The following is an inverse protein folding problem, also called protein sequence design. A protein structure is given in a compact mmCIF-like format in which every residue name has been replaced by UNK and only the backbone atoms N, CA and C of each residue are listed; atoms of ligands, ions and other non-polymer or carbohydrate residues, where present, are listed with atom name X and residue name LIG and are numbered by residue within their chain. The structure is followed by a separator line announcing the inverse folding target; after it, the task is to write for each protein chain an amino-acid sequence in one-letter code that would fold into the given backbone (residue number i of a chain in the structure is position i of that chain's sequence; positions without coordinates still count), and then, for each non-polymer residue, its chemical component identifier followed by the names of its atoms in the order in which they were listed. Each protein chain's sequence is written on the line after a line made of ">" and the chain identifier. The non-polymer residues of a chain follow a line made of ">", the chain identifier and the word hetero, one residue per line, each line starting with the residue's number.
data_IF_174619291197
#
_entry.id   IF_174619291197
#
_cell.length_a   1.000
_cell.length_b   1.000
_cell.length_c   1.000
_cell.angle_alpha   90.00
_cell.angle_beta   90.00
_cell.angle_gamma   90.00
#
_symmetry.space_group_name_H-M   'P 1'
#
loop_
_entity.id
_entity.type
_entity.pdbx_description
1 polymer ?
#
# COMPACT_ATOMS: atom_id res chain seq x y z
N UNK A 1 -5.39 -24.32 -27.14
CA UNK A 1 -5.50 -25.40 -27.74
C UNK A 1 -4.98 -24.92 -29.37
N UNK A 2 -4.23 -25.33 -30.27
CA UNK A 2 -4.58 -25.40 -31.60
C UNK A 2 -5.15 -26.06 -32.63
N UNK A 3 -6.87 -24.82 -32.38
CA UNK A 3 -7.38 -25.58 -32.89
C UNK A 3 -8.00 -24.74 -34.16
N UNK A 4 -8.55 -25.17 -35.55
CA UNK A 4 -9.25 -24.51 -36.60
C UNK A 4 -10.04 -23.21 -36.08
N UNK A 5 -10.66 -23.46 -35.24
CA UNK A 5 -11.83 -22.38 -34.25
C UNK A 5 -11.28 -21.39 -33.23
N UNK A 6 -10.01 -22.37 -32.60
CA UNK A 6 -9.28 -21.24 -32.11
C UNK A 6 -8.64 -20.16 -32.83
N UNK A 7 -8.07 -20.37 -33.77
CA UNK A 7 -7.55 -19.77 -34.78
C UNK A 7 -8.57 -18.41 -35.72
N UNK A 8 -9.69 -18.89 -36.07
CA UNK A 8 -10.69 -17.99 -36.48
C UNK A 8 -10.90 -17.00 -35.32
N UNK A 9 -10.71 -17.58 -33.97
CA UNK A 9 -11.18 -16.72 -33.08
C UNK A 9 -10.18 -15.59 -33.03
N UNK A 10 -9.26 -15.98 -32.72
CA UNK A 10 -7.76 -15.28 -32.50
C UNK A 10 -8.16 -14.18 -34.32
N UNK A 11 -8.27 -14.16 -35.13
CA UNK A 11 -8.49 -13.23 -36.14
C UNK A 11 -10.02 -12.52 -35.98
N UNK A 12 -10.86 -13.18 -35.12
CA UNK A 12 -12.09 -12.35 -35.48
C UNK A 12 -12.01 -11.08 -34.27
N UNK A 13 -10.80 -11.99 -33.18
CA UNK A 13 -10.20 -10.51 -31.73
C UNK A 13 -9.40 -9.60 -32.61
N UNK A 14 -8.39 -10.07 -32.91
CA UNK A 14 -7.74 -8.94 -34.11
C UNK A 14 -8.44 -7.87 -34.42
N UNK A 15 -9.19 -8.57 -35.47
CA UNK A 15 -10.18 -7.92 -36.81
C UNK A 15 -10.96 -6.90 -35.67
N UNK A 16 -11.32 -6.93 -33.92
CA UNK A 16 -12.47 -6.05 -33.53
C UNK A 16 -10.94 -5.49 -32.87
N UNK A 17 -9.94 -5.79 -32.39
CA UNK A 17 -9.29 -4.83 -31.82
C UNK A 17 -8.63 -3.63 -32.87
N UNK A 18 -8.48 -3.89 -33.99
CA UNK A 18 -8.05 -3.02 -35.39
C UNK A 18 -9.11 -1.94 -35.33
N UNK A 19 -10.50 -1.61 -34.70
CA UNK A 19 -11.70 -1.17 -34.92
C UNK A 19 -11.16 0.03 -33.56
N UNK A 20 -11.53 1.48 -34.19
CA UNK A 20 -11.46 2.63 -33.20
C UNK A 20 -12.78 2.58 -32.62
N UNK A 21 -13.30 2.59 -31.59
CA UNK A 21 -14.55 2.68 -30.69
C UNK A 21 -14.61 3.80 -29.48
N UNK A 22 -16.06 3.99 -29.10
CA UNK A 22 -16.04 4.65 -27.41
C UNK A 22 -15.38 3.93 -26.55
N UNK A 23 -15.03 4.85 -25.50
CA UNK A 23 -14.70 4.02 -24.49
C UNK A 23 -15.99 3.07 -23.52
N UNK A 24 -15.68 2.02 -23.18
CA UNK A 24 -17.14 1.39 -22.46
C UNK A 24 -16.87 1.57 -21.13
N UNK A 25 -16.00 2.42 -20.61
CA UNK A 25 -16.13 2.75 -19.11
C UNK A 25 -16.12 3.91 -18.89
N UNK A 26 -16.66 5.28 -20.06
CA UNK A 26 -17.36 6.02 -19.03
C UNK A 26 -16.17 6.92 -19.02
N UNK A 27 -14.68 6.46 -19.17
CA UNK A 27 -13.59 7.52 -18.36
C UNK A 27 -13.47 8.74 -20.08
N UNK A 28 -12.98 10.13 -19.56
CA UNK A 28 -13.46 11.02 -19.82
C UNK A 28 -13.32 11.47 -20.99
N UNK A 29 -13.26 11.47 -22.13
CA UNK A 29 -14.17 11.67 -23.62
C UNK A 29 -14.84 11.55 -24.36
N UNK A 30 -15.51 11.69 -25.10
CA UNK A 30 -16.46 11.23 -26.28
C UNK A 30 -15.62 11.06 -27.23
N UNK A 31 -14.42 10.84 -27.18
CA UNK A 31 -12.99 10.61 -28.28
C UNK A 31 -12.91 8.72 -28.46
N UNK A 32 -12.67 8.91 -29.92
CA UNK A 32 -12.46 7.49 -30.13
C UNK A 32 -11.00 6.94 -30.01
N UNK A 33 -10.44 6.15 -29.21
CA UNK A 33 -9.91 5.08 -28.98
C UNK A 33 -9.44 3.77 -29.39
N UNK A 34 -8.25 3.40 -29.45
CA UNK A 34 -7.26 2.09 -29.62
C UNK A 34 -7.99 1.14 -28.94
N UNK A 35 -8.86 -0.24 -29.89
CA UNK A 35 -9.39 -1.00 -28.82
C UNK A 35 -8.38 -1.93 -27.99
N UNK A 36 -7.99 -1.50 -26.93
CA UNK A 36 -7.27 -2.92 -26.08
C UNK A 36 -7.90 -4.38 -26.15
N UNK A 37 -6.64 -5.21 -26.20
CA UNK A 37 -6.83 -6.86 -25.87
C UNK A 37 -8.16 -7.46 -25.42
N UNK A 38 -8.20 -6.49 -24.07
CA UNK A 38 -8.94 -6.90 -23.08
C UNK A 38 -10.39 -6.24 -23.30
N UNK A 39 -10.97 -5.00 -23.89
CA UNK A 39 -11.83 -4.82 -24.08
C UNK A 39 -12.68 -5.21 -25.12
N UNK A 40 -11.60 -5.55 -26.11
CA UNK A 40 -12.33 -6.55 -27.50
C UNK A 40 -12.49 -7.38 -26.89
N UNK A 41 -11.84 -8.49 -25.84
CA UNK A 41 -12.19 -9.86 -26.09
C UNK A 41 -13.96 -9.68 -24.95
N UNK A 42 -13.75 -8.68 -24.17
CA UNK A 42 -14.75 -8.83 -22.90
C UNK A 42 -16.33 -7.94 -24.09
N UNK A 43 -16.39 -7.56 -24.99
CA UNK A 43 -16.93 -7.15 -26.26
C UNK A 43 -18.00 -8.44 -26.90
N UNK A 44 -16.75 -9.08 -27.59
CA UNK A 44 -17.13 -10.34 -28.19
C UNK A 44 -17.38 -11.45 -27.37
N UNK A 45 -16.72 -11.68 -26.22
CA UNK A 45 -17.88 -11.82 -25.10
C UNK A 45 -19.25 -12.12 -24.83
N UNK A 46 -19.43 -10.92 -24.81
CA UNK A 46 -20.86 -10.04 -24.51
C UNK A 46 -21.69 -10.31 -25.04
N UNK A 47 -21.54 -10.93 -26.43
CA UNK A 47 -22.64 -11.16 -27.68
C UNK A 47 -23.07 -12.29 -26.88
N UNK A 48 -24.35 -12.39 -26.53
CA UNK A 48 -25.07 -13.82 -26.26
C UNK A 48 -24.85 -14.34 -24.77
N UNK A 49 -24.63 -13.90 -23.82
CA UNK A 49 -23.82 -13.86 -23.07
C UNK A 49 -25.28 -13.38 -21.81
N UNK A 50 -26.21 -12.93 -22.55
CA UNK A 50 -27.05 -12.11 -21.15
C UNK A 50 -28.53 -12.89 -21.71
N UNK A 51 -28.87 -13.42 -20.61
CA UNK A 51 -28.86 -13.84 -19.09
C UNK A 51 -28.03 -14.70 -18.98
N UNK A 52 -26.78 -14.44 -17.99
CA UNK A 52 -25.49 -15.76 -17.61
C UNK A 52 -26.41 -17.28 -17.55
N UNK A 53 -26.02 -17.87 -18.31
CA UNK A 53 -26.85 -19.38 -18.08
C UNK A 53 -25.83 -20.44 -17.28
N UNK A 54 -25.84 -20.11 -16.09
CA UNK A 54 -24.92 -21.11 -15.50
C UNK A 54 -25.31 -22.75 -16.22
N UNK A 55 -23.86 -23.43 -16.40
CA UNK A 55 -24.18 -24.94 -16.55
C UNK A 55 -24.79 -25.72 -15.74
N UNK A 56 -24.67 -27.26 -15.77
CA UNK A 56 -25.25 -27.98 -14.81
C UNK A 56 -24.37 -27.42 -13.51
N UNK A 57 -25.04 -27.77 -12.09
CA UNK A 57 -24.35 -27.41 -11.12
C UNK A 57 -22.97 -28.14 -11.00
N UNK A 58 -22.05 -27.25 -10.43
CA UNK A 58 -20.57 -27.48 -10.06
C UNK A 58 -20.14 -26.78 -11.23
N UNK A 59 -20.50 -27.38 -12.86
CA UNK A 59 -19.40 -26.83 -14.05
C UNK A 59 -19.42 -25.10 -13.70
N UNK A 60 -18.24 -24.71 -13.41
CA UNK A 60 -17.32 -23.50 -13.66
C UNK A 60 -17.89 -22.95 -15.29
N UNK A 61 -17.99 -23.34 -15.71
CA UNK A 61 -18.19 -22.89 -17.47
C UNK A 61 -19.29 -22.24 -17.62
N UNK A 62 -19.51 -21.18 -18.58
CA UNK A 62 -20.02 -20.34 -19.34
C UNK A 62 -19.93 -20.06 -20.51
N UNK A 63 -21.02 -20.10 -21.16
CA UNK A 63 -20.84 -19.74 -22.98
C UNK A 63 -21.44 -18.45 -22.74
N UNK A 64 -20.04 -18.04 -24.05
CA UNK A 64 -20.47 -16.61 -24.72
C UNK A 64 -20.31 -16.55 -26.47
N UNK A 65 -20.06 -15.57 -26.65
CA UNK A 65 -20.62 -15.61 -28.35
C UNK A 65 -21.35 -16.65 -29.17
N UNK A 66 -22.86 -16.24 -29.01
CA UNK A 66 -23.73 -16.74 -28.97
C UNK A 66 -23.46 -18.36 -28.94
N UNK A 67 -22.91 -19.13 -27.58
CA UNK A 67 -22.32 -21.00 -27.97
C UNK A 67 -21.38 -20.85 -28.21
N UNK A 68 -20.70 -20.08 -28.77
CA UNK A 68 -19.41 -20.16 -29.96
C UNK A 68 -18.03 -20.23 -28.76
N UNK A 69 -18.19 -19.92 -27.95
CA UNK A 69 -17.08 -19.75 -27.03
C UNK A 69 -17.81 -20.75 -25.41
N UNK A 70 -16.84 -21.23 -24.88
CA UNK A 70 -16.80 -22.09 -23.47
C UNK A 70 -15.64 -21.33 -23.02
N UNK A 71 -15.96 -20.60 -21.71
CA UNK A 71 -14.79 -20.42 -21.07
C UNK A 71 -15.01 -21.01 -19.42
N UNK A 72 -14.38 -21.09 -18.69
CA UNK A 72 -14.16 -21.23 -17.22
C UNK A 72 -13.80 -20.07 -16.02
N UNK A 73 -14.11 -20.45 -15.21
CA UNK A 73 -13.56 -19.40 -14.14
C UNK A 73 -12.69 -20.13 -13.41
N UNK A 74 -11.31 -19.45 -13.69
CA UNK A 74 -10.10 -20.22 -12.73
C UNK A 74 -10.65 -20.30 -11.33
N UNK A 75 -9.79 -21.02 -10.41
CA UNK A 75 -10.75 -21.32 -8.72
C UNK A 75 -9.34 -20.30 -8.56
N UNK A 76 -9.87 -19.29 -7.95
CA UNK A 76 -9.24 -17.93 -7.13
C UNK A 76 -7.79 -18.25 -5.95
N UNK A 77 -8.36 -19.83 -5.48
CA UNK A 77 -6.94 -20.09 -4.41
C UNK A 77 -5.73 -20.63 -5.26
N UNK A 78 -6.03 -21.07 -6.85
CA UNK A 78 -4.56 -21.22 -7.24
C UNK A 78 -4.51 -20.59 -8.06
N UNK A 79 -5.01 -19.63 -8.94
CA UNK A 79 -5.14 -18.62 -10.26
C UNK A 79 -5.51 -17.31 -9.11
N UNK A 80 -5.08 -16.49 -8.54
CA UNK A 80 -5.27 -15.36 -7.50
C UNK A 80 -5.25 -14.42 -8.19
N UNK A 81 -6.53 -13.86 -7.60
CA UNK A 81 -6.70 -12.38 -8.12
C UNK A 81 -5.69 -11.44 -7.58
N UNK A 82 -5.84 -10.42 -7.84
CA UNK A 82 -5.16 -9.52 -6.97
C UNK A 82 -5.94 -8.93 -5.43
N UNK A 83 -7.09 -9.07 -5.52
CA UNK A 83 -8.11 -8.99 -3.94
C UNK A 83 -7.81 -9.73 -3.34
N UNK A 84 -7.70 -11.48 -4.14
CA UNK A 84 -7.93 -12.48 -3.43
C UNK A 84 -6.63 -12.78 -2.40
N UNK A 85 -5.13 -12.45 -3.33
CA UNK A 85 -3.82 -12.56 -2.51
C UNK A 85 -3.62 -11.44 -1.95
N UNK A 86 -3.69 -10.32 -2.36
CA UNK A 86 -2.88 -9.32 -1.64
C UNK A 86 -3.89 -8.61 -0.60
N UNK A 87 -5.07 -8.76 -0.40
CA UNK A 87 -6.04 -8.12 0.67
C UNK A 87 -6.58 -9.07 1.44
N UNK A 88 -7.05 -10.26 0.86
CA UNK A 88 -7.89 -10.81 1.71
C UNK A 88 -6.94 -12.36 2.41
N UNK A 89 -6.00 -12.11 1.50
CA UNK A 89 -4.39 -13.34 2.04
C UNK A 89 -5.57 -14.30 1.79
N UNK A 90 -6.27 -14.98 1.26
CA UNK A 90 -6.99 -16.16 1.22
C UNK A 90 -6.41 -17.37 1.12
N UNK A 91 -5.59 -17.46 -0.13
CA UNK A 91 -4.47 -18.63 -0.58
C UNK A 91 -3.82 -18.78 1.37
N UNK A 92 -3.01 -17.82 1.23
CA UNK A 92 -2.22 -17.99 2.83
C UNK A 92 -3.15 -18.04 3.85
N UNK A 93 -3.99 -17.92 4.37
CA UNK A 93 -4.77 -18.01 5.31
C UNK A 93 -5.26 -19.81 5.68
N UNK A 94 -5.14 -20.26 4.21
CA UNK A 94 -5.17 -21.52 3.77
C UNK A 94 -4.12 -22.72 3.91
N UNK A 95 -2.86 -22.20 4.10
CA UNK A 95 -1.66 -22.07 3.75
C UNK A 95 -1.17 -22.69 2.47
N UNK A 96 -1.92 -22.66 1.52
CA UNK A 96 -2.09 -22.25 0.00
C UNK A 96 -0.82 -21.92 -0.59
N UNK A 97 -0.27 -22.17 -1.87
CA UNK A 97 0.79 -21.58 -2.59
C UNK A 97 -0.40 -21.88 -3.83
N UNK A 98 -0.74 -20.47 -4.58
CA UNK A 98 -1.51 -20.25 -5.84
C UNK A 98 -0.02 -20.88 -6.77
N UNK A 99 -0.37 -21.27 -8.03
CA UNK A 99 0.42 -21.00 -9.17
C UNK A 99 0.80 -19.69 -9.77
N UNK A 100 -0.19 -18.76 -9.72
CA UNK A 100 -0.40 -17.55 -10.26
C UNK A 100 -1.08 -16.94 -9.10
N UNK A 101 -0.64 -15.83 -9.34
CA UNK A 101 -0.91 -13.92 -8.41
C UNK A 101 -1.35 -13.01 -9.79
N UNK A 102 -2.03 -13.07 -10.03
CA UNK A 102 -2.68 -11.94 -10.82
C UNK A 102 -2.92 -10.14 -9.87
N UNK A 103 -1.60 -8.91 -10.43
CA UNK A 103 -1.79 -8.32 -9.39
C UNK A 103 -2.99 -7.40 -10.89
N UNK A 104 -4.00 -7.76 -10.47
CA UNK A 104 -5.77 -7.39 -10.53
C UNK A 104 -6.41 -6.20 -9.93
N UNK A 105 -7.32 -5.28 -10.33
CA UNK A 105 -7.80 -4.20 -9.26
C UNK A 105 -6.96 -3.63 -7.82
N UNK A 106 -5.94 -3.27 -8.50
CA UNK A 106 -4.77 -2.72 -7.58
C UNK A 106 -4.50 -1.00 -8.18
N UNK A 107 -4.64 -0.37 -7.33
CA UNK A 107 -4.36 1.01 -8.05
C UNK A 107 -2.87 1.92 -8.15
N UNK A 108 -3.06 2.81 -8.88
CA UNK A 108 -1.66 3.65 -9.58
C UNK A 108 -1.13 2.43 -10.91
N UNK A 109 -1.76 2.19 -11.21
CA UNK A 109 -1.08 1.58 -12.57
C UNK A 109 0.27 0.77 -12.63
N UNK A 110 0.67 0.73 -13.67
CA UNK A 110 2.13 -0.47 -13.74
C UNK A 110 3.26 -0.32 -12.23
N UNK A 111 3.13 1.00 -11.52
CA UNK A 111 3.84 1.53 -10.41
C UNK A 111 3.16 0.44 -9.54
N UNK A 112 2.14 0.84 -9.32
CA UNK A 112 0.94 -0.15 -7.94
C UNK A 112 1.37 -1.43 -7.64
N UNK A 113 1.51 -1.83 -9.27
CA UNK A 113 1.47 -3.32 -9.36
C UNK A 113 2.50 -3.55 -9.29
N UNK A 114 3.63 -3.63 -9.72
CA UNK A 114 4.92 -3.50 -9.12
C UNK A 114 5.13 -3.57 -7.35
N UNK A 115 4.91 -2.35 -6.77
CA UNK A 115 4.52 -2.11 -5.37
C UNK A 115 4.15 -3.30 -4.69
N UNK A 116 2.85 -3.74 -5.04
CA UNK A 116 2.50 -4.87 -4.44
C UNK A 116 2.96 -5.94 -4.80
N UNK A 117 3.65 -6.02 -5.73
CA UNK A 117 4.43 -7.66 -5.64
C UNK A 117 5.71 -7.80 -4.99
N UNK A 118 6.65 -6.26 -5.21
CA UNK A 118 7.39 -6.32 -3.64
C UNK A 118 7.40 -6.31 -2.39
N UNK A 119 6.15 -5.70 -2.05
CA UNK A 119 5.31 -5.96 -0.81
C UNK A 119 5.11 -7.79 -0.41
N UNK A 120 4.65 -8.54 -1.36
CA UNK A 120 4.24 -9.65 -1.37
C UNK A 120 6.26 -10.74 -1.53
N UNK A 121 7.09 -9.78 -1.92
CA UNK A 121 8.58 -10.47 -2.45
C UNK A 121 8.35 -11.36 -3.54
N UNK A 122 7.10 -10.88 -4.62
CA UNK A 122 7.38 -11.99 -5.67
C UNK A 122 7.75 -10.88 -7.24
N UNK A 123 8.41 -9.59 -6.67
CA UNK A 123 9.42 -9.38 -8.00
C UNK A 123 10.84 -9.28 -7.49
N UNK A 124 11.21 -10.08 -8.26
CA UNK A 124 12.37 -10.16 -8.31
C UNK A 124 13.28 -9.72 -9.81
N UNK A 125 12.20 -8.88 -10.35
CA UNK A 125 13.13 -8.05 -11.85
C UNK A 125 13.74 -6.61 -11.49
N UNK A 126 13.91 -6.17 -9.73
CA UNK A 126 14.99 -5.68 -9.59
C UNK A 126 16.42 -5.75 -9.42
N UNK A 127 16.96 -4.90 -9.80
CA UNK A 127 18.58 -5.37 -9.00
C UNK A 127 18.78 -5.41 -7.99
N UNK A 128 20.28 -6.22 -8.03
CA UNK A 128 20.86 -6.41 -6.68
C UNK A 128 21.00 -4.95 -5.81
N UNK A 129 21.63 -4.29 -6.64
CA UNK A 129 21.52 -2.44 -5.27
C UNK A 129 20.31 -2.09 -5.03
N UNK A 130 18.91 -2.28 -5.22
CA UNK A 130 18.01 -2.19 -5.16
C UNK A 130 17.58 -2.48 -3.37
N UNK A 131 18.15 -4.39 -3.02
CA UNK A 131 17.99 -4.75 -2.04
C UNK A 131 19.36 -4.50 -1.24
N UNK A 132 20.41 -4.38 -1.49
CA UNK A 132 21.30 -4.28 -0.80
C UNK A 132 22.56 -3.09 -0.62
N UNK A 133 22.27 -1.84 -1.80
CA UNK A 133 22.78 -0.62 -1.28
C UNK A 133 22.22 0.73 -0.67
N UNK A 134 22.48 1.54 0.15
CA UNK A 134 22.32 2.42 1.12
C UNK A 134 22.13 2.12 2.08
N UNK A 135 21.87 3.69 2.93
CA UNK A 135 21.06 3.92 4.39
C UNK A 135 19.62 3.93 4.46
N UNK A 136 18.94 2.87 5.37
CA UNK A 136 17.40 2.93 5.45
C UNK A 136 16.92 3.05 7.28
N UNK A 137 15.89 4.08 6.70
CA UNK A 137 15.03 4.42 7.83
C UNK A 137 13.43 3.34 8.14
N UNK A 138 13.43 3.17 9.09
CA UNK A 138 12.06 2.41 9.62
C UNK A 138 11.37 3.57 10.67
N UNK A 139 10.15 3.60 10.98
CA UNK A 139 9.57 3.60 11.87
C UNK A 139 8.67 2.41 12.35
N UNK A 140 8.79 2.24 13.47
CA UNK A 140 7.95 1.42 14.61
C UNK A 140 7.32 1.95 15.31
N UNK A 141 6.38 3.62 15.29
CA UNK A 141 5.55 3.65 16.00
C UNK A 141 4.06 2.97 16.24
N UNK A 142 3.82 2.65 16.82
CA UNK A 142 2.55 1.47 17.04
C UNK A 142 1.24 2.72 16.88
N UNK A 143 0.79 2.01 16.72
CA UNK A 143 -0.78 2.76 15.61
C UNK A 143 -1.63 2.96 17.50
N UNK A 144 -1.90 4.14 17.70
CA UNK A 144 -2.72 4.26 19.29
C UNK A 144 -3.91 3.23 19.09
N UNK A 145 -4.15 2.07 20.05
CA UNK A 145 -5.14 1.39 20.44
C UNK A 145 -6.35 2.04 20.02
N UNK A 146 -7.11 3.07 20.90
CA UNK A 146 -7.98 4.19 20.17
C UNK A 146 -8.53 4.25 18.83
N UNK A 147 -7.40 3.82 18.30
CA UNK A 147 -7.85 4.31 16.44
C UNK A 147 -8.39 2.51 16.04
N UNK A 148 -7.95 1.65 16.64
CA UNK A 148 -8.33 0.34 15.89
C UNK A 148 -9.63 -0.24 16.94
N UNK A 149 -9.73 0.45 18.01
CA UNK A 149 -10.84 -0.21 18.69
C UNK A 149 -12.45 0.34 18.29
N UNK A 150 -13.47 -0.28 18.16
CA UNK A 150 -14.82 -0.27 17.63
C UNK A 150 -15.60 0.99 18.74
N UNK A 151 -15.59 0.57 19.96
CA UNK A 151 -15.98 1.61 21.18
C UNK A 151 -15.59 3.36 21.11
N UNK A 152 -14.49 3.19 20.08
CA UNK A 152 -14.14 5.27 19.87
C UNK A 152 -14.89 5.85 19.05
N UNK A 153 -16.29 5.25 18.95
CA UNK A 153 -17.52 5.74 17.96
C UNK A 153 -17.09 6.72 16.94
N UNK A 154 -18.17 7.02 16.37
CA UNK A 154 -18.18 7.08 14.42
C UNK A 154 -18.36 6.26 13.70
N UNK A 155 -18.62 6.25 12.22
CA UNK A 155 -19.10 5.15 11.48
C UNK A 155 -17.78 4.48 11.13
N UNK A 156 -17.85 3.13 10.60
CA UNK A 156 -16.28 2.51 10.17
C UNK A 156 -15.75 3.37 9.17
N UNK A 157 -16.06 3.83 8.33
CA UNK A 157 -15.27 5.19 7.08
C UNK A 157 -14.11 6.09 7.84
N UNK A 158 -15.12 7.04 9.24
CA UNK A 158 -14.79 7.99 9.85
C UNK A 158 -13.55 7.53 10.64
N UNK A 159 -13.74 5.84 10.98
CA UNK A 159 -12.75 5.28 12.06
C UNK A 159 -11.43 5.34 11.17
N UNK A 160 -11.55 4.72 10.01
CA UNK A 160 -10.97 4.34 8.95
C UNK A 160 -9.83 5.70 8.52
N UNK A 161 -10.64 6.61 7.98
CA UNK A 161 -10.33 8.01 7.65
C UNK A 161 -9.17 8.42 8.99
N UNK A 162 -9.39 8.70 10.53
CA UNK A 162 -8.52 8.50 11.40
C UNK A 162 -7.25 7.93 11.47
N UNK A 163 -7.44 6.66 11.41
CA UNK A 163 -6.33 5.74 11.15
C UNK A 163 -5.60 5.98 9.76
N UNK A 164 -5.78 6.06 8.89
CA UNK A 164 -4.75 6.74 7.31
C UNK A 164 -4.72 8.19 7.38
N UNK A 165 -5.25 9.32 8.61
CA UNK A 165 -4.16 10.55 8.61
C UNK A 165 -3.41 10.29 9.87
N UNK A 166 -3.42 9.34 10.57
CA UNK A 166 -2.42 8.98 11.23
C UNK A 166 -1.14 8.30 10.65
N UNK A 167 -1.58 7.51 9.93
CA UNK A 167 -0.03 7.08 9.04
C UNK A 167 0.47 8.14 8.11
N UNK A 168 -0.51 9.09 7.26
CA UNK A 168 0.07 10.00 6.47
C UNK A 168 0.73 11.13 7.81
N UNK A 169 0.83 11.70 9.05
CA UNK A 169 1.58 11.97 9.93
C UNK A 169 2.75 11.14 9.85
N UNK A 170 2.61 9.82 10.23
CA UNK A 170 3.88 9.04 10.40
C UNK A 170 4.94 9.18 9.49
N UNK A 171 4.57 8.80 8.12
CA UNK A 171 5.01 8.70 6.83
C UNK A 171 5.93 10.66 6.26
N UNK A 172 5.04 11.38 6.87
CA UNK A 172 5.44 12.80 7.08
C UNK A 172 6.92 12.86 7.27
N UNK A 173 6.66 12.47 8.80
CA UNK A 173 7.63 12.28 9.76
C UNK A 173 8.96 11.65 9.34
N UNK A 174 8.74 10.46 8.96
CA UNK A 174 9.20 9.38 8.31
C UNK A 174 9.99 10.07 7.21
N UNK A 175 9.51 10.64 6.60
CA UNK A 175 10.17 11.12 5.16
C UNK A 175 11.08 12.39 5.25
N UNK A 176 10.72 13.24 6.20
CA UNK A 176 11.39 14.40 6.92
C UNK A 176 12.78 14.37 7.72
N UNK A 177 12.68 13.06 8.49
CA UNK A 177 13.40 11.99 8.86
C UNK A 177 14.83 11.44 7.89
N UNK A 178 14.43 10.79 7.41
CA UNK A 178 14.94 10.19 6.10
C UNK A 178 16.17 11.19 5.50
N UNK A 179 15.30 12.41 5.18
CA UNK A 179 16.45 13.19 4.28
C UNK A 179 17.25 14.10 5.05
N UNK A 180 16.77 14.24 6.83
CA UNK A 180 17.76 14.82 7.51
C UNK A 180 19.03 13.78 7.83
N UNK A 181 18.98 12.24 7.63
CA UNK A 181 19.81 11.25 8.04
C UNK A 181 20.32 10.77 7.00
N UNK A 182 20.38 11.21 5.91
CA UNK A 182 20.68 10.86 4.45
C UNK A 182 20.55 9.37 4.59
N UNK A 183 19.20 8.45 4.68
CA UNK A 183 18.66 7.84 4.80
C UNK A 183 17.06 7.54 3.48
N UNK A 184 17.29 6.07 2.98
CA UNK A 184 15.91 5.92 2.49
C UNK A 184 14.56 5.54 3.43
N UNK A 185 14.00 5.99 3.28
CA UNK A 185 12.61 5.48 4.18
C UNK A 185 12.32 4.15 3.70
N UNK A 186 11.93 3.34 4.85
CA UNK A 186 11.09 2.24 4.74
C UNK A 186 9.95 2.55 4.93
N UNK A 187 8.85 2.50 4.01
CA UNK A 187 7.44 2.80 4.31
C UNK A 187 6.87 2.01 5.64
N UNK A 188 5.53 2.79 6.41
CA UNK A 188 5.15 2.07 7.75
C UNK A 188 4.49 1.11 7.04
N UNK A 189 4.25 -0.31 8.55
CA UNK A 189 3.44 -1.03 7.85
C UNK A 189 2.04 -0.50 8.02
N UNK A 190 1.15 -0.32 7.37
CA UNK A 190 -0.32 0.31 7.52
C UNK A 190 -1.27 -0.83 7.67
N UNK A 191 -2.54 -0.15 8.47
CA UNK A 191 -3.49 -1.25 8.38
C UNK A 191 -4.47 -0.40 7.77
N UNK A 192 -5.85 -1.27 7.52
CA UNK A 192 -7.06 -0.65 6.85
C UNK A 192 -8.20 -1.55 7.32
N UNK A 193 -9.00 -0.15 7.95
CA UNK A 193 -10.27 -0.94 8.43
C UNK A 193 -12.09 -0.64 7.31
N UNK A 194 -10.99 0.10 5.91
CA UNK A 194 -11.93 -0.06 4.90
C UNK A 194 -11.06 -0.32 3.82
N UNK A 195 -11.94 -1.17 2.90
CA UNK A 195 -11.45 -2.00 1.49
C UNK A 195 -11.35 -0.09 0.82
N UNK A 196 -10.70 -0.77 -0.52
CA UNK A 196 -10.52 0.52 -1.14
C UNK A 196 -10.79 -0.24 -2.43
N UNK A 197 -11.76 -0.05 -2.98
CA UNK A 197 -12.23 -0.42 -4.40
C UNK A 197 -12.84 0.74 -5.33
N UNK A 198 -13.19 0.90 -6.58
CA UNK A 198 -14.24 1.94 -7.84
C UNK A 198 -15.43 1.57 -7.33
N UNK A 199 -15.54 0.58 -6.85
CA UNK A 199 -17.44 -0.14 -6.89
C UNK A 199 -17.90 1.02 -5.61
N UNK A 200 -19.05 1.37 -5.78
CA UNK A 200 -19.24 2.60 -4.49
C UNK A 200 -19.88 1.59 -3.57
N UNK A 201 -20.59 -0.24 -3.84
CA UNK A 201 -20.59 -0.50 -2.87
C UNK A 201 -19.92 -0.93 -1.35
N UNK A 202 -18.76 -0.55 -1.90
CA UNK A 202 -17.54 -0.74 -0.55
C UNK A 202 -17.77 0.20 0.73
N UNK A 203 -18.90 1.59 0.23
CA UNK A 203 -18.83 2.76 1.28
C UNK A 203 -19.89 2.19 2.49
N UNK A 204 -21.03 1.11 2.13
CA UNK A 204 -21.92 1.17 3.38
C UNK A 204 -20.87 -0.09 4.16
N UNK A 205 -20.27 -0.84 3.96
CA UNK A 205 -20.03 -1.60 4.35
C UNK A 205 -18.08 -1.94 4.94
N UNK A 206 -17.73 -0.65 3.89
CA UNK A 206 -15.90 -0.97 4.12
C UNK A 206 -15.48 -2.36 3.50
N UNK A 207 -16.31 -2.77 2.83
CA UNK A 207 -15.54 -4.11 2.28
C UNK A 207 -16.71 -4.28 0.91
N UNK A 208 -15.62 -4.88 -0.09
CA UNK A 208 -16.69 -5.03 -1.21
C UNK A 208 -17.50 -6.04 -1.42
N UNK A 209 -18.36 -6.43 -1.64
CA UNK A 209 -19.55 -7.27 -1.62
C UNK A 209 -19.28 -8.64 -2.14
N UNK A 210 -19.40 -9.53 -1.16
CA UNK A 210 -19.41 -10.99 -1.38
C UNK A 210 -17.76 -11.45 -1.82
N UNK A 211 -17.02 -10.65 -0.64
CA UNK A 211 -15.55 -10.65 -0.10
C UNK A 211 -15.31 -11.57 1.09
N UNK A 212 -14.45 -12.22 1.33
CA UNK A 212 -14.25 -13.09 2.53
C UNK A 212 -13.23 -12.07 3.28
N UNK A 213 -12.95 -10.93 2.83
CA UNK A 213 -12.36 -10.01 3.95
C UNK A 213 -12.61 -9.88 5.13
N UNK A 214 -11.60 -9.74 5.79
CA UNK A 214 -12.04 -9.20 7.28
C UNK A 214 -10.76 -8.38 8.19
N UNK A 215 -11.74 -7.44 8.42
CA UNK A 215 -11.51 -5.87 9.17
C UNK A 215 -10.70 -6.08 10.61
N UNK A 216 -9.25 -5.48 10.92
CA UNK A 216 -8.57 -4.89 10.00
C UNK A 216 -7.45 -5.82 8.96
N UNK A 217 -6.98 -5.66 8.11
CA UNK A 217 -6.27 -5.55 7.24
C UNK A 217 -5.20 -5.40 7.03
N UNK A 218 -3.76 -5.45 6.37
CA UNK A 218 -2.30 -5.02 6.23
C UNK A 218 -3.00 -4.52 4.90
N UNK A 219 -2.48 -2.94 4.75
CA UNK A 219 -2.73 -2.26 4.11
C UNK A 219 -1.83 -2.16 2.84
N UNK A 220 -2.12 -2.16 1.56
CA UNK A 220 -0.84 -2.22 0.72
C UNK A 220 -0.53 -0.50 0.75
N UNK A 221 0.05 -0.30 0.27
CA UNK A 221 0.80 0.97 -0.58
C UNK A 221 -0.42 2.22 -1.69
N UNK A 222 -0.86 1.67 -1.79
CA UNK A 222 -1.51 1.95 -3.09
C UNK A 222 -3.35 1.93 -2.32
N UNK A 223 -3.53 1.29 -1.30
CA UNK A 223 -4.50 1.89 -0.64
C UNK A 223 -3.98 2.89 -0.46
N UNK A 224 -3.73 3.46 0.05
CA UNK A 224 -3.69 4.78 0.94
C UNK A 224 -2.41 6.23 0.09
N UNK A 225 -1.57 6.06 -0.40
CA UNK A 225 -0.67 6.38 -1.00
C UNK A 225 -0.55 6.45 -2.87
N UNK A 226 -0.60 7.38 -3.81
CA UNK A 226 -0.29 7.51 -5.16
C UNK A 226 0.91 6.74 -5.50
N UNK A 227 0.76 5.48 -5.81
CA UNK A 227 2.28 4.69 -6.17
C UNK A 227 2.56 5.64 -7.81
N UNK A 228 2.02 6.17 -8.26
CA UNK A 228 2.52 7.08 -9.93
C UNK A 228 3.28 8.43 -9.07
N UNK A 229 2.80 9.14 -8.35
CA UNK A 229 3.56 10.32 -7.87
C UNK A 229 4.52 9.77 -7.04
N UNK A 230 4.68 8.78 -6.23
CA UNK A 230 5.59 8.40 -5.60
C UNK A 230 7.06 7.65 -7.13
N UNK A 231 6.60 6.89 -7.27
CA UNK A 231 7.87 7.07 -8.34
C UNK A 231 8.06 7.88 -9.69
N UNK A 232 7.36 8.69 -9.85
CA UNK A 232 7.83 10.08 -10.78
C UNK A 232 8.37 11.29 -10.20
N UNK A 233 8.10 11.20 -9.06
CA UNK A 233 8.29 12.28 -7.64
C UNK A 233 10.19 11.79 -7.59
N UNK A 234 10.75 10.71 -8.16
CA UNK A 234 12.35 10.24 -8.01
C UNK A 234 12.76 10.17 -6.46
N UNK A 235 12.01 10.04 -5.33
CA UNK A 235 12.14 9.48 -3.96
C UNK A 235 12.35 8.30 -3.65
N UNK A 236 13.41 7.83 -3.56
CA UNK A 236 13.97 6.59 -3.27
C UNK A 236 13.26 5.97 -2.05
N UNK A 237 12.47 4.49 -2.10
CA UNK A 237 11.47 4.32 -1.09
C UNK A 237 11.97 2.32 -0.86
N UNK A 238 11.35 2.10 -0.22
CA UNK A 238 11.05 0.65 0.24
C UNK A 238 9.68 0.23 0.58
N UNK A 239 9.53 -0.72 1.04
CA UNK A 239 7.97 -1.41 1.26
C UNK A 239 7.94 -1.75 2.44
N UNK A 240 7.10 -1.59 3.35
CA UNK A 240 6.68 -2.09 4.50
C UNK A 240 7.57 -3.11 4.95
N UNK A 241 8.00 -4.43 4.09
CA UNK A 241 8.26 -5.67 4.54
C UNK A 241 9.46 -5.92 3.71
N UNK A 242 9.75 -4.58 3.80
CA UNK A 242 11.42 -4.76 2.81
C UNK A 242 12.69 -5.57 3.62
N UNK A 243 12.46 -5.42 4.54
CA UNK A 243 13.70 -6.10 5.68
C UNK A 243 12.94 -7.56 5.64
N UNK A 244 12.27 -8.29 5.43
CA UNK A 244 11.75 -9.60 5.18
C UNK A 244 11.80 -10.10 3.74
N UNK A 245 12.34 -9.43 3.03
CA UNK A 245 12.28 -10.15 1.20
C UNK A 245 13.89 -10.98 1.60
N UNK A 246 13.41 -12.21 1.04
CA UNK A 246 14.76 -13.09 1.00
C UNK A 246 15.84 -12.57 0.04
N UNK A 247 15.68 -11.13 -0.85
CA UNK A 247 16.39 -10.53 -1.58
C UNK A 247 17.33 -9.52 -0.93
N UNK A 248 17.19 -9.35 0.59
CA UNK A 248 18.05 -8.73 1.54
C UNK A 248 19.39 -9.24 1.97
N UNK A 249 20.58 -9.01 1.70
CA UNK A 249 21.50 -9.60 2.04
C UNK A 249 21.71 -9.64 3.98
N UNK A 250 22.25 -10.84 4.61
CA UNK A 250 21.67 -11.05 6.05
C UNK A 250 22.98 -9.91 6.90
N UNK A 251 23.62 -9.43 6.01
CA UNK A 251 24.47 -7.73 7.01
C UNK A 251 23.81 -7.25 7.07
N UNK A 252 22.36 -6.73 6.03
CA UNK A 252 21.79 -5.58 6.03
C UNK A 252 20.40 -5.64 7.54
N UNK A 253 20.38 -6.83 7.35
CA UNK A 253 19.33 -7.29 8.29
C UNK A 253 19.82 -7.35 9.92
N UNK A 254 21.22 -8.13 9.76
CA UNK A 254 21.56 -8.04 11.37
C UNK A 254 22.11 -6.34 11.62
N UNK A 255 22.07 -5.41 10.48
CA UNK A 255 22.24 -4.21 10.91
C UNK A 255 21.45 -3.24 11.58
N UNK A 256 20.04 -3.68 11.91
CA UNK A 256 19.66 -3.13 12.62
C UNK A 256 19.49 -2.51 13.98
N UNK A 257 19.42 -0.84 14.40
CA UNK A 257 19.72 -0.26 15.41
C UNK A 257 18.02 0.34 15.61
N UNK A 258 17.54 0.26 16.76
CA UNK A 258 16.70 0.99 17.35
C UNK A 258 16.65 2.32 18.30
N UNK A 259 16.39 2.79 18.03
CA UNK A 259 16.21 4.05 18.74
C UNK A 259 14.69 4.35 19.11
N UNK A 260 14.62 4.85 20.46
CA UNK A 260 13.25 5.23 21.26
C UNK A 260 13.44 6.52 21.43
N UNK A 261 12.08 7.39 20.99
CA UNK A 261 12.03 9.20 21.45
C UNK A 261 11.36 9.31 22.26
N UNK A 262 12.05 9.57 23.32
CA UNK A 262 10.52 10.16 24.32
C UNK A 262 10.61 11.70 25.04
N UNK A 263 9.14 12.18 25.40
CA UNK A 263 9.14 13.38 25.82
C UNK A 263 9.84 13.21 26.94
N UNK A 264 10.15 15.07 27.11
CA UNK A 264 10.73 15.23 28.38
C UNK A 264 10.27 15.04 29.78
N UNK A 265 9.23 14.33 29.69
CA UNK A 265 8.51 14.02 31.11
C UNK A 265 8.54 12.85 30.96
N UNK A 266 9.46 11.85 30.49
CA UNK A 266 9.77 10.49 30.83
C UNK A 266 8.78 9.78 31.01
N UNK A 267 7.28 9.61 29.94
CA UNK A 267 6.50 9.41 30.42
C UNK A 267 6.85 8.19 29.17
N UNK A 268 6.94 6.62 29.26
CA UNK A 268 6.70 5.34 28.72
C UNK A 268 5.19 5.51 28.71
N UNK A 269 4.37 6.20 27.88
CA UNK A 269 3.15 5.59 27.74
C UNK A 269 2.96 4.26 27.34
N UNK A 270 2.24 3.36 28.24
CA UNK A 270 2.13 2.08 28.03
C UNK A 270 1.28 1.57 27.05
N UNK A 271 0.82 2.00 25.90
CA UNK A 271 -0.27 2.37 25.37
C UNK A 271 0.32 1.88 23.93
N UNK A 272 1.40 2.10 23.14
CA UNK A 272 2.08 1.70 21.81
C UNK A 272 1.86 0.23 21.73
N UNK A 273 0.79 -0.43 21.15
CA UNK A 273 0.23 -1.75 21.35
C UNK A 273 0.32 -1.75 19.94
N UNK A 274 2.00 -1.72 19.38
CA UNK A 274 2.15 -2.85 17.92
C UNK A 274 3.26 -3.58 18.46
N UNK A 275 3.50 -4.29 19.98
CA UNK A 275 4.18 -5.61 20.04
C UNK A 275 3.14 -6.60 20.69
N UNK A 276 1.82 -6.58 20.67
CA UNK A 276 0.88 -7.67 21.33
C UNK A 276 -0.58 -7.68 20.64
N UNK A 277 -1.02 -8.55 19.52
CA UNK A 277 -1.89 -8.83 19.77
C UNK A 277 -2.84 -8.70 17.94
N UNK A 278 -1.91 -8.65 17.33
CA UNK A 278 -2.63 -8.58 15.87
C UNK A 278 -2.07 -8.98 14.52
N UNK A 279 -1.42 -9.70 14.20
CA UNK A 279 -1.30 -10.44 13.07
C UNK A 279 -1.93 -12.34 13.60
N UNK A 280 -2.89 -11.94 12.30
CA UNK A 280 -3.36 -13.23 12.19
C UNK A 280 -2.53 -14.30 11.78
N UNK A 281 -1.58 -14.18 11.07
CA UNK A 281 -0.52 -14.86 10.43
C UNK A 281 0.48 -14.99 11.61
N UNK A 282 0.53 -16.41 11.43
CA UNK A 282 1.43 -16.68 13.12
C UNK A 282 3.40 -15.96 12.74
N UNK A 283 3.61 -15.69 11.87
CA UNK A 283 5.10 -14.52 11.35
C UNK A 283 4.63 -13.36 12.13
N UNK A 284 4.73 -13.24 13.84
CA UNK A 284 4.92 -11.99 14.25
C UNK A 284 6.70 -11.46 13.84
N UNK A 285 5.96 -10.24 12.95
CA UNK A 285 7.05 -9.70 12.15
C UNK A 285 8.48 -9.83 12.28
N UNK A 286 9.31 -9.70 11.74
CA UNK A 286 10.90 -9.40 11.56
C UNK A 286 10.85 -8.33 12.65
N UNK A 287 10.51 -7.42 12.37
CA UNK A 287 10.51 -5.96 13.56
C UNK A 287 9.64 -7.06 14.97
N UNK A 288 9.09 -7.29 15.42
CA UNK A 288 9.02 -7.87 16.92
C UNK A 288 10.24 -8.86 17.03
N UNK A 289 10.86 -9.29 16.16
CA UNK A 289 12.00 -10.30 16.92
C UNK A 289 13.38 -9.76 16.55
N UNK A 290 13.53 -8.59 15.82
CA UNK A 290 14.59 -7.51 16.14
C UNK A 290 14.36 -6.48 16.99
N UNK A 291 13.12 -5.89 17.16
CA UNK A 291 12.94 -5.17 18.45
C UNK A 291 13.18 -5.01 19.38
N UNK A 292 13.45 -6.35 20.24
CA UNK A 292 13.90 -6.93 21.17
C UNK A 292 14.91 -7.20 21.49
N UNK A 293 16.36 -6.82 20.22
CA UNK A 293 17.44 -7.26 20.26
C UNK A 293 18.43 -6.15 20.73
N UNK A 294 17.40 -5.07 20.17
CA UNK A 294 18.66 -3.64 20.54
C UNK A 294 17.82 -2.45 20.60
N UNK A 295 16.43 -2.21 21.73
CA UNK A 295 16.69 -0.75 22.27
C UNK A 295 17.91 -0.85 23.09
N UNK A 296 18.68 0.20 22.08
CA UNK A 296 20.07 0.42 22.75
C UNK A 296 20.08 1.82 23.45
N UNK A 297 18.77 2.57 22.58
CA UNK A 297 19.54 4.30 22.77
C UNK A 297 18.37 5.46 23.23
N UNK A 298 17.41 5.23 24.39
CA UNK A 298 16.55 6.20 24.77
C UNK A 298 16.67 7.77 24.18
N UNK A 299 16.36 8.48 23.82
CA UNK A 299 16.74 9.56 23.31
C UNK A 299 15.11 10.32 23.70
N UNK A 300 15.82 11.88 24.84
CA UNK A 300 14.56 12.33 24.82
C UNK A 300 14.71 13.85 23.80
N UNK A 301 13.32 13.94 23.02
CA UNK A 301 13.38 14.98 21.98
C UNK A 301 12.04 15.78 22.41
N UNK A 302 12.06 16.82 22.61
CA UNK A 302 10.70 17.94 22.11
C UNK A 302 10.56 18.69 20.91
N UNK A 303 11.59 18.26 20.23
CA UNK A 303 11.71 18.84 19.06
C UNK A 303 12.48 17.98 17.98
N UNK A 304 11.95 17.65 16.92
CA UNK A 304 12.88 17.24 16.01
C UNK A 304 13.42 18.44 15.37
N UNK A 305 14.95 19.33 15.42
CA UNK A 305 15.82 19.78 15.51
C UNK A 305 17.22 19.36 14.94
N UNK A 306 18.42 20.23 14.99
CA UNK A 306 19.98 19.86 14.26
C UNK A 306 20.38 19.13 15.24
N UNK A 307 19.97 19.42 16.62
CA UNK A 307 20.82 18.44 17.71
C UNK A 307 20.22 17.25 18.08
N UNK A 308 19.01 17.22 17.40
CA UNK A 308 18.31 16.04 18.22
C UNK A 308 19.07 14.92 16.74
N UNK A 309 18.70 15.11 15.18
CA UNK A 309 19.43 14.96 14.55
C UNK A 309 20.79 13.91 14.24
N UNK A 310 21.60 15.61 14.90
CA UNK A 310 22.94 15.08 14.92
C UNK A 310 23.09 13.64 16.47
N UNK A 311 22.11 13.89 17.40
CA UNK A 311 22.34 12.42 18.33
C UNK A 311 21.97 11.08 17.59
N UNK A 312 21.00 11.50 16.96
CA UNK A 312 20.21 10.01 16.56
C UNK A 312 21.82 9.83 15.62
N UNK A 313 22.62 10.61 14.83
CA UNK A 313 23.67 9.86 13.91
C UNK A 313 24.61 9.58 14.13
N UNK A 314 25.14 9.88 15.63
CA UNK A 314 25.81 9.69 16.79
C UNK A 314 25.51 8.52 17.08
N UNK A 315 24.26 8.39 17.64
CA UNK A 315 23.51 6.65 17.96
C UNK A 315 23.51 5.98 16.98
N UNK A 316 22.96 5.82 16.29
CA UNK A 316 22.75 5.14 14.74
C UNK A 316 24.79 4.75 14.29
N UNK A 317 25.15 5.11 14.67
CA UNK A 317 27.18 4.82 13.90
C UNK A 317 26.81 4.08 12.87
N UNK A 318 27.25 3.09 12.50
CA UNK A 318 27.34 2.90 11.19
C UNK A 318 26.77 1.45 10.64
N UNK A 319 25.43 2.14 11.61
CA UNK A 319 24.24 1.30 10.59
C UNK A 319 23.31 1.35 9.82
N UNK A 320 23.18 0.29 8.71
CA UNK A 320 22.45 0.96 7.56
C UNK A 320 21.22 0.55 7.83
N UNK A 321 20.37 -0.03 9.23
CA UNK A 321 19.42 0.19 8.83
C UNK A 321 18.75 1.00 10.72
N UNK A 322 18.37 1.72 10.26
CA UNK A 322 17.87 2.64 11.69
C UNK A 322 16.11 2.59 11.52
N UNK A 323 16.05 2.19 12.63
CA UNK A 323 14.16 1.94 13.19
C UNK A 323 14.02 3.22 14.40
N UNK A 324 13.40 4.19 14.33
CA UNK A 324 12.93 5.31 15.35
C UNK A 324 11.00 4.63 15.46
N UNK A 325 11.19 5.09 17.33
CA UNK A 325 9.95 4.70 17.68
C UNK A 325 9.48 6.24 18.37
N UNK A 326 8.47 6.07 18.85
CA UNK A 326 8.10 7.25 19.97
C UNK A 326 8.00 8.33 19.39
N UNK A 327 7.90 8.99 18.31
CA UNK A 327 7.55 10.46 17.82
C UNK A 327 6.33 10.22 17.52
N UNK A 328 6.12 11.50 18.84
CA UNK A 328 4.34 11.97 19.22
C UNK A 328 4.34 12.92 16.98
N UNK A 329 2.71 12.88 17.54
CA UNK A 329 2.46 13.31 15.75
C UNK A 329 2.30 14.76 16.07
N UNK A 330 2.58 15.70 17.02
CA UNK A 330 2.53 16.94 17.25
C UNK A 330 3.78 17.34 17.34
N UNK A 331 5.13 16.18 17.50
CA UNK A 331 6.30 16.84 17.30
C UNK A 331 6.87 17.72 16.12
N UNK A 332 7.12 18.95 16.32
CA UNK A 332 7.58 19.56 15.23
C UNK A 332 8.89 19.34 14.81
N UNK A 333 9.00 19.49 13.30
CA UNK A 333 10.05 18.79 12.50
C UNK A 333 10.24 20.24 11.92
N UNK A 334 11.39 20.94 12.41
CA UNK A 334 11.68 21.95 11.91
C UNK A 334 13.07 22.08 10.50
N UNK A 335 12.21 22.15 9.62
CA UNK A 335 12.89 21.66 8.20
C UNK A 335 13.45 22.91 7.48
N UNK A 336 13.72 24.09 7.94
CA UNK A 336 14.85 25.35 7.93
C UNK A 336 15.65 25.37 8.62
N UNK A 337 15.86 24.59 9.61
CA UNK A 337 17.01 24.25 10.71
C UNK A 337 18.35 22.90 10.03
N UNK A 338 16.62 22.22 9.65
CA UNK A 338 17.56 20.93 9.34
C UNK A 338 18.04 20.71 8.07
N UNK A 339 17.28 21.27 6.95
CA UNK A 339 17.50 21.25 5.66
C UNK A 339 17.80 22.97 4.76
N UNK A 340 17.94 23.83 5.12
CA UNK A 340 17.90 25.05 4.61
C UNK A 340 17.92 25.31 3.47
N UNK A 341 18.59 24.42 2.52
CA UNK A 341 18.72 24.47 1.23
C UNK A 341 17.66 24.07 0.26
N UNK A 342 17.00 23.05 1.13
CA UNK A 342 15.92 22.36 0.56
C UNK A 342 14.46 21.93 1.55
N UNK A 343 14.19 22.93 2.18
CA UNK A 343 13.03 22.87 2.88
C UNK A 343 11.91 22.67 1.97
N UNK A 344 12.10 23.99 0.94
CA UNK A 344 11.25 24.10 0.05
C UNK A 344 10.75 22.91 -0.95
N UNK A 345 11.93 22.31 -1.08
CA UNK A 345 11.92 21.00 -2.26
C UNK A 345 10.79 20.10 -1.40
N UNK A 346 11.55 19.58 -0.26
CA UNK A 346 11.02 18.92 0.94
C UNK A 346 9.36 19.10 1.65
N UNK A 347 9.02 20.23 1.69
CA UNK A 347 7.52 20.51 1.96
C UNK A 347 6.56 20.27 0.47
N UNK A 348 6.92 20.82 -1.02
CA UNK A 348 6.42 20.19 -2.06
C UNK A 348 6.12 19.26 -2.00
N UNK A 349 8.00 17.69 -1.64
CA UNK A 349 7.48 16.52 -1.97
C UNK A 349 6.48 16.06 -0.82
N UNK A 350 6.23 16.44 0.29
CA UNK A 350 5.83 15.59 1.05
C UNK A 350 3.86 16.39 0.95
N UNK A 351 3.86 17.56 0.55
CA UNK A 351 2.61 18.37 -0.24
C UNK A 351 2.51 17.14 -1.37
N UNK A 352 3.27 16.56 -1.88
CA UNK A 352 2.61 15.65 -3.08
C UNK A 352 2.12 14.42 -2.59
N UNK A 353 3.12 13.50 -2.14
CA UNK A 353 3.13 12.51 -1.42
C UNK A 353 2.36 12.24 -0.65
N UNK A 354 2.52 12.94 0.74
CA UNK A 354 1.53 12.40 1.83
C UNK A 354 0.26 13.35 1.70
N UNK A 355 0.21 14.47 1.52
CA UNK A 355 -1.29 15.29 1.59
C UNK A 355 -1.99 15.49 0.20
N UNK A 356 -1.62 14.65 -0.98
CA UNK A 356 -2.23 14.94 -2.15
C UNK A 356 -3.19 14.17 -2.12
N UNK A 357 -3.12 12.80 -1.51
CA UNK A 357 -3.17 11.33 -1.70
C UNK A 357 -4.76 11.65 -1.15
N UNK A 358 -5.85 10.89 -1.81
CA UNK A 358 -7.05 10.51 -1.28
C UNK A 358 -7.33 9.12 -1.26
N UNK A 359 -8.69 8.87 -0.93
CA UNK A 359 -9.64 7.48 -1.09
C UNK A 359 -10.43 7.67 -1.14
N UNK A 360 -10.63 6.08 -1.90
CA UNK A 360 -12.03 5.97 -2.24
C UNK A 360 -12.49 7.04 -3.65
N UNK A 361 -13.24 6.55 -4.42
CA UNK A 361 -14.18 5.58 -5.25
C UNK A 361 -13.73 5.52 -6.34
N UNK A 362 -12.56 5.85 -6.75
CA UNK A 362 -11.43 5.96 -8.19
C UNK A 362 -10.62 5.46 -7.92
N UNK A 363 -9.46 5.76 -9.10
CA UNK A 363 -8.18 5.44 -9.31
C UNK A 363 -8.26 7.15 -8.75
N UNK A 364 -6.61 7.32 -8.39
CA UNK A 364 -6.31 8.95 -7.56
C UNK A 364 -6.27 9.90 -9.31
N UNK A 365 -6.43 10.03 -10.23
CA UNK A 365 -6.44 10.63 -10.98
C UNK A 365 -7.96 11.06 -11.18
N UNK A 366 -8.79 10.47 -10.50
CA UNK A 366 -10.59 11.16 -11.02
C UNK A 366 -10.57 12.08 -10.03
N UNK A 367 -11.60 13.16 -10.18
CA UNK A 367 -11.84 14.30 -9.28
C UNK A 367 -13.35 13.24 -8.61
N UNK A 368 -14.01 13.05 -8.85
CA UNK A 368 -15.16 12.53 -8.63
C UNK A 368 -14.96 11.11 -7.61
N UNK A 369 -15.73 11.22 -6.64
CA UNK A 369 -15.89 10.07 -5.74
C UNK A 369 -14.87 9.50 -4.50
N UNK A 370 -13.93 11.06 -4.64
CA UNK A 370 -12.86 10.61 -3.43
C UNK A 370 -12.73 11.39 -2.33
N UNK A 371 -12.31 10.99 -1.17
CA UNK A 371 -12.21 11.93 0.37
C UNK A 371 -10.75 11.65 0.27
N UNK A 372 -11.35 13.51 0.58
CA UNK A 372 -9.56 13.66 0.88
C UNK A 372 -9.43 13.73 2.26
N UNK A 373 -8.20 13.48 3.14
CA UNK A 373 -7.74 12.99 4.23
C UNK A 373 -7.47 14.62 4.74
N UNK A 374 -8.45 14.60 6.56
CA UNK A 374 -8.12 15.72 6.76
C UNK A 374 -6.39 16.24 7.24
N UNK A 375 -6.02 17.29 6.70
CA UNK A 375 -4.82 17.61 7.06
C UNK A 375 -4.57 18.14 8.89
N UNK A 376 -3.37 17.88 8.87
CA UNK A 376 -3.02 18.26 10.39
C UNK A 376 -3.27 19.11 11.12
N UNK A 377 -3.20 20.23 10.47
CA UNK A 377 -3.97 21.66 11.56
C UNK A 377 -5.86 21.35 12.12
N UNK A 378 -6.35 20.33 11.05
CA UNK A 378 -7.74 20.22 11.73
C UNK A 378 -7.57 19.44 13.16
N UNK A 379 -6.97 18.64 13.00
CA UNK A 379 -6.94 17.99 14.83
C UNK A 379 -6.14 18.26 15.68
N UNK A 380 -4.89 18.99 15.48
CA UNK A 380 -4.06 19.69 16.79
C UNK A 380 -3.12 20.70 16.04
N UNK A 381 -3.17 21.77 16.57
CA UNK A 381 -2.63 22.61 15.47
C UNK A 381 -0.94 22.00 16.14
N UNK A 382 -0.04 21.90 15.28
CA UNK A 382 1.36 21.50 15.45
C UNK A 382 1.96 22.91 15.79
N UNK A 383 2.92 21.90 16.91
CA UNK A 383 3.49 23.67 17.81
C UNK A 383 4.28 23.55 16.88
N UNK A 384 4.50 24.97 16.87
CA UNK A 384 6.21 25.94 16.17
C UNK A 384 7.21 25.03 16.39
N UNK A 385 7.76 25.78 15.77
CA UNK A 385 9.43 25.81 15.98
C UNK A 385 10.33 26.61 16.59
#
# INVERSE_FOLDING_TARGET
>A
RRTPRALTFIDTWVADMMQFHKPTDGHETEHLHDMTDQESLVKLMSVGMHPIREQPAGSRQVRAANGQLTFATLPTLTFANGHTYFIQRAPQSMGLRPFVVHATFQLGGNSGKRNRLREEHLWAADPPSYWSEGRFLGLADAVPPELLVETAGGSQLARHMRLISFYLHATHHLLSLARALDRIPILPRMLCLCDRDEHPDVLPACTTSGTDLHLPFICPMDHVFDPNAWESSGQAFRPNSFLESPFVPEELRRSVVHIELQDGRGRRRRHQLWHAGFVPDGNGGFWRRNAQRAMRNVLVARSIKTATVSTIRERAGDARVLVLSGIEMDTPYCADELDPAGAEELERLRANLVWGTSWCCSDFDKNKGTHRFPHPSTFAPMRPC
#
